data_IF_171302904420
#
_entry.id   IF_171302904420
#
_cell.length_a   1.000
_cell.length_b   1.000
_cell.length_c   1.000
_cell.angle_alpha   90.00
_cell.angle_beta   90.00
_cell.angle_gamma   90.00
#
_symmetry.space_group_name_H-M   'P 1'
#
loop_
_entity.id
_entity.type
_entity.pdbx_description
1 polymer ?
#
# COMPACT_ATOMS: atom_id res chain seq x y z
N UNK A 1 -23.75 -45.62 53.53
CA UNK A 1 -23.99 -44.83 52.02
C UNK A 1 -24.64 -43.63 52.57
N UNK A 2 -23.76 -42.81 52.84
CA UNK A 2 -24.54 -41.23 53.95
C UNK A 2 -25.33 -40.76 53.30
N UNK A 3 -26.60 -40.65 53.32
CA UNK A 3 -27.46 -39.99 52.96
C UNK A 3 -28.00 -38.79 53.18
N UNK A 4 -27.24 -38.79 54.16
CA UNK A 4 -27.37 -36.95 55.38
C UNK A 4 -26.00 -36.43 54.62
N UNK A 5 -24.70 -36.81 54.63
CA UNK A 5 -23.68 -35.73 53.54
C UNK A 5 -24.11 -35.65 52.10
N UNK A 6 -24.95 -36.08 51.88
CA UNK A 6 -25.31 -35.87 50.61
C UNK A 6 -26.72 -34.99 50.62
N UNK A 7 -27.50 -35.01 51.44
CA UNK A 7 -28.27 -33.66 51.45
C UNK A 7 -28.02 -32.45 52.40
N UNK A 8 -27.16 -32.59 52.87
CA UNK A 8 -26.06 -31.96 53.56
C UNK A 8 -25.54 -31.27 52.27
N UNK A 9 -24.26 -31.77 51.52
CA UNK A 9 -24.21 -31.21 50.38
C UNK A 9 -25.13 -30.36 49.47
N UNK A 10 -26.18 -31.21 49.40
CA UNK A 10 -27.31 -30.55 48.61
C UNK A 10 -28.01 -29.44 49.13
N UNK A 11 -28.05 -29.55 50.78
CA UNK A 11 -28.92 -28.35 51.40
C UNK A 11 -27.68 -26.67 50.97
N UNK A 12 -26.46 -27.16 51.09
CA UNK A 12 -24.97 -26.00 50.78
C UNK A 12 -25.03 -25.45 49.39
N UNK A 13 -26.01 -26.84 48.32
CA UNK A 13 -26.34 -26.19 47.22
C UNK A 13 -27.35 -25.35 46.82
N UNK A 14 -28.23 -25.74 47.66
CA UNK A 14 -29.83 -24.91 47.50
C UNK A 14 -29.90 -23.30 48.31
N UNK A 15 -28.29 -23.27 48.90
CA UNK A 15 -28.81 -22.39 50.22
C UNK A 15 -28.52 -20.54 49.83
N UNK A 16 -27.57 -20.76 48.79
CA UNK A 16 -27.54 -19.50 48.68
C UNK A 16 -27.70 -18.30 46.94
N UNK A 17 -29.43 -18.49 46.99
CA UNK A 17 -30.20 -18.22 45.99
C UNK A 17 -29.02 -16.44 45.29
N UNK A 18 -28.20 -16.94 44.59
CA UNK A 18 -27.69 -15.81 44.42
C UNK A 18 -28.35 -14.26 43.72
N UNK A 19 -28.83 -13.24 44.55
CA UNK A 19 -29.63 -12.41 44.62
C UNK A 19 -29.25 -11.41 43.06
N UNK A 20 -30.02 -10.66 42.73
CA UNK A 20 -30.12 -10.09 41.35
C UNK A 20 -28.86 -9.21 41.08
N UNK A 21 -28.28 -9.20 42.25
CA UNK A 21 -26.46 -8.28 42.00
C UNK A 21 -25.44 -9.59 41.59
N UNK A 22 -25.74 -10.87 42.21
CA UNK A 22 -25.15 -12.33 42.20
C UNK A 22 -25.65 -12.46 40.43
N UNK A 23 -26.53 -12.88 40.10
CA UNK A 23 -27.04 -12.77 38.76
C UNK A 23 -26.44 -11.86 37.89
N UNK A 24 -26.45 -10.43 38.61
CA UNK A 24 -25.65 -9.62 37.32
C UNK A 24 -24.28 -9.59 37.07
N UNK A 25 -23.81 -9.78 38.39
CA UNK A 25 -22.06 -10.34 38.88
C UNK A 25 -21.38 -11.95 37.72
N UNK A 26 -22.03 -12.70 37.83
CA UNK A 26 -22.21 -13.62 37.01
C UNK A 26 -22.19 -13.54 35.29
N UNK A 27 -23.24 -12.57 34.84
CA UNK A 27 -23.80 -12.32 33.58
C UNK A 27 -22.57 -11.38 32.87
N UNK A 28 -22.13 -10.50 34.11
CA UNK A 28 -20.70 -9.33 33.63
C UNK A 28 -19.38 -10.29 33.39
N UNK A 29 -19.47 -10.73 34.18
CA UNK A 29 -17.86 -11.81 34.27
C UNK A 29 -17.81 -12.66 33.16
N UNK A 30 -19.26 -13.67 32.95
CA UNK A 30 -18.87 -14.85 31.80
C UNK A 30 -19.12 -13.92 30.19
N UNK A 31 -20.11 -12.52 30.10
CA UNK A 31 -19.91 -11.99 28.90
C UNK A 31 -18.53 -11.61 28.51
N UNK A 32 -17.71 -10.75 30.26
CA UNK A 32 -16.26 -10.52 29.95
C UNK A 32 -15.65 -11.53 29.37
N UNK A 33 -15.65 -12.62 30.03
CA UNK A 33 -14.73 -13.93 29.52
C UNK A 33 -14.67 -14.35 28.07
N UNK A 34 -15.80 -14.32 27.64
CA UNK A 34 -16.36 -15.12 26.34
C UNK A 34 -15.83 -13.65 25.29
N UNK A 35 -16.11 -12.46 25.75
CA UNK A 35 -15.98 -11.63 24.71
C UNK A 35 -14.22 -11.28 24.70
N UNK A 36 -13.36 -11.57 26.13
CA UNK A 36 -11.97 -11.62 26.32
C UNK A 36 -11.48 -13.24 25.18
N UNK A 37 -12.08 -13.97 25.09
CA UNK A 37 -12.08 -15.26 24.62
C UNK A 37 -12.06 -15.16 23.04
N UNK A 38 -13.64 -14.66 22.37
CA UNK A 38 -13.64 -14.25 21.20
C UNK A 38 -12.29 -13.19 20.73
N UNK A 39 -12.15 -12.59 21.70
CA UNK A 39 -10.82 -11.15 21.02
C UNK A 39 -9.52 -12.08 21.02
N UNK A 40 -9.26 -12.80 22.03
CA UNK A 40 -7.78 -13.66 22.37
C UNK A 40 -7.96 -14.30 20.74
N UNK A 41 -8.88 -15.42 20.07
CA UNK A 41 -8.71 -16.21 19.24
C UNK A 41 -9.29 -14.92 17.58
N UNK A 42 -9.68 -14.33 17.90
CA UNK A 42 -9.96 -14.06 16.50
C UNK A 42 -9.35 -12.11 16.20
N UNK A 43 -8.76 -11.87 17.23
CA UNK A 43 -7.91 -10.63 17.15
C UNK A 43 -6.68 -10.93 16.45
N UNK A 44 -6.03 -12.05 16.87
CA UNK A 44 -4.49 -12.11 16.27
C UNK A 44 -4.31 -12.42 14.78
N UNK A 45 -4.91 -11.19 14.24
CA UNK A 45 -4.81 -11.28 12.37
C UNK A 45 -5.59 -9.90 11.96
N UNK A 46 -6.20 -8.85 12.16
CA UNK A 46 -6.62 -8.07 12.39
C UNK A 46 -6.01 -6.69 12.38
N UNK A 47 -4.13 -6.94 12.96
CA UNK A 47 -3.71 -5.81 13.07
C UNK A 47 -2.10 -5.85 12.14
N UNK A 48 -2.34 -6.50 10.77
CA UNK A 48 -1.34 -6.69 10.37
C UNK A 48 -1.20 -5.53 9.35
N UNK A 49 -2.14 -4.69 9.06
CA UNK A 49 -1.97 -3.10 8.17
C UNK A 49 -2.82 -2.09 9.11
N UNK A 50 -2.08 -1.39 9.75
CA UNK A 50 -3.17 0.26 10.95
C UNK A 50 -4.29 0.23 9.44
N UNK A 51 -5.58 0.91 10.19
CA UNK A 51 -5.98 1.14 9.13
C UNK A 51 -6.14 2.61 8.32
N UNK A 52 -5.40 3.57 9.00
CA UNK A 52 -5.21 4.48 8.25
C UNK A 52 -4.27 4.08 6.48
N UNK A 53 -3.24 2.79 6.34
CA UNK A 53 -3.53 2.23 5.47
C UNK A 53 -3.99 1.49 4.69
N UNK A 54 -4.87 1.49 5.11
CA UNK A 54 -6.20 0.85 4.42
C UNK A 54 -6.69 1.66 3.41
N UNK A 55 -6.63 1.12 1.90
CA UNK A 55 -7.11 1.83 0.78
C UNK A 55 -8.50 1.17 0.03
N UNK A 56 -9.48 2.12 -0.14
CA UNK A 56 -10.58 0.96 -0.81
C UNK A 56 -10.19 0.80 -1.87
N UNK A 57 -10.59 -0.27 -2.29
CA UNK A 57 -10.67 -0.59 -3.85
C UNK A 57 -11.09 0.53 -4.89
N UNK A 58 -10.43 0.80 -5.42
CA UNK A 58 -10.88 1.47 -6.88
C UNK A 58 -10.44 0.88 -8.11
N UNK A 59 -10.78 0.32 -9.02
CA UNK A 59 -10.25 -0.05 -10.18
C UNK A 59 -10.22 1.07 -11.35
N UNK A 60 -8.89 1.11 -11.74
CA UNK A 60 -7.84 1.75 -12.65
C UNK A 60 -9.15 1.89 -14.10
N UNK A 61 -9.43 3.11 -15.04
CA UNK A 61 -10.06 2.63 -15.76
C UNK A 61 -9.42 2.42 -17.20
N UNK A 62 -9.80 1.94 -17.88
CA UNK A 62 -9.81 1.83 -19.20
C UNK A 62 -8.45 2.60 -19.94
N UNK A 63 -8.52 4.06 -19.66
CA UNK A 63 -7.59 5.24 -20.10
C UNK A 63 -6.42 5.01 -19.22
N UNK A 64 -6.72 5.07 -17.96
CA UNK A 64 -5.64 4.86 -16.90
C UNK A 64 -4.50 3.75 -17.29
N UNK A 65 -4.97 2.01 -17.18
CA UNK A 65 -4.47 1.05 -17.65
C UNK A 65 -3.58 1.86 -19.14
N UNK A 66 -4.17 1.87 -20.15
CA UNK A 66 -3.29 2.70 -21.43
C UNK A 66 -2.20 3.23 -21.23
N UNK A 67 -2.59 4.74 -20.29
CA UNK A 67 -1.89 5.28 -19.63
C UNK A 67 -0.43 4.58 -19.26
N UNK A 68 -0.58 4.27 -18.22
CA UNK A 68 0.43 3.78 -17.17
C UNK A 68 0.75 2.43 -18.03
N UNK A 69 0.74 1.87 -19.30
CA UNK A 69 1.26 1.18 -19.75
C UNK A 69 2.05 1.91 -21.02
N UNK A 70 1.33 2.88 -21.33
CA UNK A 70 2.55 3.99 -22.11
C UNK A 70 3.59 4.03 -22.08
N UNK A 71 3.98 4.76 -20.29
CA UNK A 71 4.55 4.88 -20.01
C UNK A 71 5.79 4.00 -19.50
N UNK A 72 5.56 2.87 -19.69
CA UNK A 72 6.08 1.81 -19.30
C UNK A 72 6.70 0.80 -20.83
N UNK A 73 6.25 1.37 -21.96
CA UNK A 73 6.53 0.78 -23.11
C UNK A 73 7.92 0.92 -23.75
N UNK A 74 8.38 -0.59 -24.34
CA UNK A 74 10.14 -0.53 -24.74
C UNK A 74 10.52 -0.88 -23.64
N UNK A 75 10.14 -0.62 -22.31
CA UNK A 75 10.69 -1.62 -21.22
C UNK A 75 10.68 -3.04 -20.79
N UNK A 76 11.92 -2.96 -20.36
CA UNK A 76 11.96 -4.75 -20.25
C UNK A 76 12.21 -5.08 -18.78
N UNK A 77 12.21 -6.15 -18.66
CA UNK A 77 12.66 -7.25 -17.02
C UNK A 77 11.25 -7.49 -15.88
N UNK A 78 11.68 -7.90 -15.17
CA UNK A 78 10.58 -7.95 -14.02
C UNK A 78 9.47 -7.12 -13.70
N UNK A 79 8.11 -7.16 -13.46
CA UNK A 79 7.27 -5.83 -13.32
C UNK A 79 6.48 -6.61 -12.17
N UNK A 80 6.30 -5.52 -11.18
CA UNK A 80 5.34 -5.76 -10.09
C UNK A 80 4.14 -4.76 -9.86
N UNK A 81 2.81 -5.08 -9.59
CA UNK A 81 1.63 -4.09 -9.43
C UNK A 81 1.52 -4.30 -8.20
N UNK A 82 1.64 -3.09 -7.33
CA UNK A 82 1.69 -3.23 -5.66
C UNK A 82 0.19 -2.26 -5.10
N UNK A 83 -0.84 -3.32 -4.55
CA UNK A 83 -1.83 -3.16 -4.50
C UNK A 83 -2.77 -3.81 -6.61
N UNK A 84 -2.27 -5.09 -6.43
CA UNK A 84 -3.18 -5.08 -7.56
C UNK A 84 -4.17 -5.43 -8.04
N UNK A 85 -5.05 -5.25 -7.22
CA UNK A 85 -6.60 -5.43 -7.41
C UNK A 85 -7.03 -6.56 -8.14
N UNK A 86 -7.65 -6.62 -8.71
CA UNK A 86 -8.88 -7.61 -10.34
C UNK A 86 -7.14 -7.80 -11.22
N UNK A 87 -6.26 -7.16 -11.04
CA UNK A 87 -5.23 -7.69 -11.80
C UNK A 87 -5.26 -7.13 -13.23
N UNK A 88 -5.92 -6.12 -13.19
CA UNK A 88 -6.14 -5.97 -14.55
C UNK A 88 -4.23 -4.98 -15.39
N UNK A 89 -3.71 -4.31 -14.95
CA UNK A 89 -2.72 -3.69 -14.91
C UNK A 89 -1.02 -4.80 -15.34
N UNK A 90 -1.49 -6.04 -14.34
CA UNK A 90 -0.25 -7.00 -14.15
C UNK A 90 -0.93 -8.33 -15.71
N UNK A 91 -1.69 -8.33 -16.17
CA UNK A 91 -2.23 -8.80 -17.04
C UNK A 91 -2.12 -8.25 -18.35
N UNK A 92 -2.52 -6.72 -18.29
CA UNK A 92 -1.68 -5.62 -19.58
C UNK A 92 -0.64 -5.37 -19.75
N UNK A 93 0.19 -5.37 -18.48
CA UNK A 93 1.76 -5.31 -18.55
C UNK A 93 2.36 -6.84 -19.38
N UNK A 94 1.65 -7.58 -18.99
CA UNK A 94 2.15 -9.17 -19.92
C UNK A 94 2.10 -9.16 -21.00
N UNK A 95 0.70 -9.01 -21.49
CA UNK A 95 0.60 -8.77 -23.00
C UNK A 95 0.98 -7.99 -23.61
N UNK A 96 2.14 -6.70 -23.03
CA UNK A 96 2.62 -6.06 -23.78
C UNK A 96 4.11 -6.56 -23.60
N UNK A 97 4.18 -7.83 -23.00
CA UNK A 97 5.61 -8.49 -22.90
C UNK A 97 6.68 -7.97 -22.30
N UNK A 98 5.97 -7.72 -20.83
CA UNK A 98 6.48 -7.08 -19.84
C UNK A 98 6.51 -8.48 -18.86
N UNK A 99 7.92 -8.89 -18.22
CA UNK A 99 7.61 -10.45 -17.94
C UNK A 99 9.06 -10.45 -17.13
N UNK A 100 8.86 -11.29 -15.94
CA UNK A 100 7.67 -11.87 -15.05
C UNK A 100 7.35 -10.33 -15.06
N UNK A 101 5.45 -10.82 -14.89
CA UNK A 101 4.30 -10.10 -14.12
C UNK A 101 3.64 -10.32 -12.78
N UNK A 102 3.72 -9.35 -11.80
CA UNK A 102 3.59 -10.31 -10.72
C UNK A 102 2.74 -8.81 -9.91
N UNK A 103 1.53 -9.23 -9.42
CA UNK A 103 0.66 -8.55 -8.82
C UNK A 103 0.56 -9.01 -7.08
N UNK A 104 0.52 -7.74 -6.23
CA UNK A 104 0.81 -7.67 -5.29
C UNK A 104 -0.62 -7.67 -4.43
N UNK A 105 -1.43 -8.35 -3.60
CA UNK A 105 -2.67 -8.35 -2.56
C UNK A 105 -2.71 -8.36 -1.79
N UNK A 106 -3.60 -7.82 -1.07
CA UNK A 106 -3.77 -8.41 0.65
C UNK A 106 -5.15 -8.86 0.56
N UNK A 107 -6.36 -8.09 -0.38
CA UNK A 107 -7.67 -8.93 -0.05
C UNK A 107 -7.66 -10.29 -1.36
N UNK A 108 -8.96 -11.46 0.20
CA UNK A 108 -8.02 -12.61 -0.93
C UNK A 108 -9.39 -12.82 -2.16
N UNK A 109 -10.61 -11.96 -1.96
CA UNK A 109 -11.59 -11.82 -3.06
C UNK A 109 -10.81 -10.94 -4.31
N UNK A 110 -10.21 -9.82 -4.14
CA UNK A 110 -9.51 -9.44 -5.74
C UNK A 110 -8.49 -10.18 -6.06
N UNK A 111 -7.90 -10.97 -5.23
CA UNK A 111 -6.74 -11.73 -5.95
C UNK A 111 -7.55 -12.82 -6.62
N UNK A 112 -8.99 -13.96 -5.68
CA UNK A 112 -9.66 -14.75 -6.59
C UNK A 112 -9.95 -13.56 -8.02
N UNK A 113 -10.68 -12.64 -8.14
CA UNK A 113 -11.15 -12.60 -8.69
C UNK A 113 -9.48 -11.96 -10.67
N UNK A 114 -8.73 -11.48 -9.93
CA UNK A 114 -7.25 -11.06 -10.24
C UNK A 114 -6.86 -12.73 -11.43
N UNK A 115 -6.88 -13.89 -9.95
CA UNK A 115 -6.58 -15.30 -10.82
C UNK A 115 -7.52 -15.88 -11.84
N UNK A 116 -8.75 -15.47 -11.36
CA UNK A 116 -9.92 -16.17 -12.63
C UNK A 116 -10.28 -14.98 -13.50
N UNK A 117 -9.54 -13.79 -13.99
CA UNK A 117 -9.08 -13.59 -15.03
C UNK A 117 -8.00 -13.64 -16.06
N UNK A 118 -7.08 -13.82 -15.15
CA UNK A 118 -5.63 -14.53 -15.60
C UNK A 118 -5.95 -16.14 -16.31
N UNK A 119 -6.68 -16.76 -15.91
CA UNK A 119 -7.42 -17.95 -16.27
C UNK A 119 -8.37 -17.76 -17.59
N UNK A 120 -9.00 -16.68 -17.68
CA UNK A 120 -9.60 -17.00 -18.57
C UNK A 120 -9.13 -16.32 -19.51
N UNK A 121 -8.10 -15.70 -19.95
CA UNK A 121 -7.06 -14.88 -20.44
C UNK A 121 -6.27 -15.50 -21.01
N UNK A 122 -5.76 -17.34 -20.54
CA UNK A 122 -5.20 -18.15 -20.84
C UNK A 122 -3.76 -17.64 -20.17
N UNK A 123 -3.62 -16.93 -19.38
CA UNK A 123 -2.52 -16.43 -19.12
C UNK A 123 -1.89 -16.90 -17.58
N UNK A 124 -2.58 -17.60 -16.86
CA UNK A 124 -2.69 -17.61 -14.97
C UNK A 124 -1.03 -18.72 -14.91
N UNK A 125 -0.30 -19.39 -15.83
CA UNK A 125 0.58 -20.02 -15.84
C UNK A 125 2.05 -18.83 -16.07
N UNK A 126 1.91 -17.97 -16.89
CA UNK A 126 2.46 -16.82 -16.86
C UNK A 126 2.62 -15.06 -15.80
N UNK A 127 1.38 -15.30 -15.44
CA UNK A 127 1.33 -13.57 -14.26
C UNK A 127 0.99 -14.79 -12.78
N UNK A 128 2.16 -14.10 -12.03
CA UNK A 128 1.53 -14.20 -10.58
C UNK A 128 0.97 -13.57 -9.94
N UNK A 129 -0.01 -14.13 -8.92
CA UNK A 129 -0.72 -12.65 -8.44
C UNK A 129 -0.32 -13.72 -6.58
N UNK A 130 0.06 -12.59 -5.19
CA UNK A 130 0.64 -13.50 -4.34
C UNK A 130 -0.04 -12.46 -3.44
N UNK A 131 -0.77 -13.11 -2.69
CA UNK A 131 -1.35 -12.76 -1.42
C UNK A 131 -0.43 -12.18 -0.30
N UNK A 132 0.36 -11.04 -0.24
CA UNK A 132 1.04 -10.54 0.28
C UNK A 132 1.19 -9.05 0.57
N UNK A 133 1.66 -8.75 1.27
CA UNK A 133 1.77 -7.25 1.95
C UNK A 133 2.76 -6.74 0.97
N UNK A 134 2.59 -5.30 0.78
CA UNK A 134 3.06 -4.70 -0.45
C UNK A 134 4.80 -4.26 0.01
N UNK A 135 4.64 -4.11 1.25
CA UNK A 135 5.61 -3.66 2.47
C UNK A 135 6.92 -4.83 2.89
N UNK A 136 5.99 -6.16 2.83
CA UNK A 136 6.99 -6.91 2.49
C UNK A 136 7.47 -8.02 1.39
N UNK A 137 7.10 -7.16 0.34
CA UNK A 137 7.48 -7.75 -0.99
C UNK A 137 8.63 -6.96 -1.11
N UNK A 138 9.40 -8.54 -1.67
CA UNK A 138 10.68 -8.28 -2.24
C UNK A 138 11.06 -7.48 -3.60
N UNK A 139 11.71 -6.41 -3.59
CA UNK A 139 11.33 -5.25 -5.12
C UNK A 139 12.57 -5.31 -5.72
N UNK A 140 13.71 -6.12 -4.90
CA UNK A 140 15.10 -5.47 -5.46
C UNK A 140 15.54 -6.48 -6.88
N UNK A 141 14.69 -7.43 -7.52
CA UNK A 141 14.64 -7.45 -9.03
C UNK A 141 13.64 -7.40 -9.48
N UNK A 142 12.59 -6.15 -9.26
CA UNK A 142 12.19 -5.70 -9.93
C UNK A 142 12.59 -4.34 -10.86
N UNK A 143 12.48 -4.42 -11.97
CA UNK A 143 12.88 -3.22 -13.25
C UNK A 143 11.55 -2.10 -13.80
N UNK A 144 10.04 -2.70 -13.30
CA UNK A 144 9.07 -2.31 -13.07
C UNK A 144 8.39 -2.11 -12.53
N UNK A 145 7.43 -0.67 -11.84
CA UNK A 145 6.75 -0.82 -10.70
C UNK A 145 5.61 -0.19 -10.91
N UNK A 146 4.48 -0.45 -10.96
CA UNK A 146 3.36 0.18 -10.92
C UNK A 146 2.33 0.35 -9.57
N UNK A 147 2.15 1.68 -9.37
CA UNK A 147 1.46 1.86 -8.16
C UNK A 147 -0.10 2.60 -8.47
N UNK A 148 -0.94 2.00 -7.83
CA UNK A 148 -2.46 3.07 -7.94
C UNK A 148 -2.82 2.81 -6.23
N UNK A 149 -2.19 3.59 -5.39
CA UNK A 149 -2.45 3.88 -4.38
C UNK A 149 -2.60 5.22 -3.76
N UNK A 150 -3.70 5.39 -2.40
CA UNK A 150 -4.12 6.41 -1.77
C UNK A 150 -2.86 7.58 -1.53
N UNK A 151 -2.91 9.00 -1.57
CA UNK A 151 -2.11 9.54 -1.08
C UNK A 151 -1.19 9.73 0.53
N UNK A 152 -1.82 8.97 1.34
CA UNK A 152 -1.21 8.27 2.56
C UNK A 152 -0.47 7.80 2.52
N UNK A 153 -0.42 6.90 1.54
CA UNK A 153 0.56 5.68 1.24
C UNK A 153 1.92 5.99 0.97
N UNK A 154 1.76 6.96 0.21
CA UNK A 154 2.59 7.26 -0.70
C UNK A 154 3.85 7.85 -0.71
N UNK A 155 3.69 8.76 0.87
CA UNK A 155 5.28 8.97 1.51
C UNK A 155 6.02 7.43 1.92
N UNK A 156 5.57 6.64 2.79
CA UNK A 156 6.26 5.47 3.30
C UNK A 156 6.68 4.66 2.00
N UNK A 157 6.00 4.60 1.00
CA UNK A 157 6.25 3.66 -0.05
C UNK A 157 7.10 4.25 -0.76
N UNK A 158 7.30 6.06 -1.35
CA UNK A 158 8.58 5.91 -1.33
C UNK A 158 10.04 5.72 -0.66
N UNK A 159 9.67 5.95 0.48
CA UNK A 159 11.32 4.89 1.12
C UNK A 159 11.45 3.90 0.57
N UNK A 160 10.87 2.96 0.93
CA UNK A 160 10.89 1.52 0.61
C UNK A 160 11.16 1.29 -0.57
N UNK A 161 10.23 1.93 -1.85
CA UNK A 161 10.92 2.11 -3.04
C UNK A 161 12.36 2.56 -3.36
N UNK A 162 13.01 3.25 -3.07
CA UNK A 162 14.17 4.15 -2.96
C UNK A 162 15.26 3.19 -2.15
N UNK A 163 14.30 2.35 -1.15
CA UNK A 163 15.99 1.33 -0.72
C UNK A 163 15.89 0.17 -1.12
N UNK A 164 14.52 -0.13 -2.14
CA UNK A 164 14.46 -1.69 -2.37
C UNK A 164 15.08 -1.98 -4.06
N UNK A 165 14.95 -0.95 -4.58
CA UNK A 165 14.43 -0.79 -6.38
C UNK A 165 15.68 -0.88 -6.88
N UNK A 166 16.64 -1.45 -8.24
CA UNK A 166 17.79 -0.93 -9.13
C UNK A 166 17.69 0.29 -8.92
N UNK A 167 18.80 0.99 -9.80
CA UNK A 167 18.93 2.17 -10.46
C UNK A 167 18.16 2.28 -11.68
N UNK A 168 18.01 1.20 -12.34
CA UNK A 168 17.18 0.95 -13.86
C UNK A 168 15.83 0.90 -13.62
N UNK A 169 15.32 0.91 -12.19
CA UNK A 169 14.27 0.71 -12.74
C UNK A 169 13.40 2.15 -12.53
N UNK A 170 11.90 1.59 -13.43
CA UNK A 170 11.12 2.62 -13.40
C UNK A 170 9.53 2.49 -12.64
N UNK A 171 9.32 3.22 -11.88
CA UNK A 171 7.83 3.12 -11.40
C UNK A 171 6.83 4.28 -12.05
N UNK A 172 5.86 3.77 -12.24
CA UNK A 172 4.59 4.17 -12.96
C UNK A 172 3.31 4.64 -11.42
N UNK A 173 3.21 5.80 -11.12
CA UNK A 173 1.75 5.79 -10.35
C UNK A 173 0.71 6.31 -11.15
N UNK A 174 -0.59 6.02 -10.90
CA UNK A 174 -1.45 6.43 -11.44
C UNK A 174 -2.56 7.06 -10.54
N UNK A 175 -3.49 8.21 -10.52
CA UNK A 175 -3.81 9.03 -10.44
C UNK A 175 -3.39 10.16 -9.12
N UNK A 176 -2.40 9.51 -8.32
CA UNK A 176 -1.43 10.63 -7.56
C UNK A 176 -0.35 10.29 -7.72
N UNK A 177 0.69 11.44 -7.71
CA UNK A 177 2.20 11.63 -7.69
C UNK A 177 2.98 11.01 -6.18
N UNK A 178 3.75 10.57 -6.37
CA UNK A 178 5.22 11.03 -5.70
C UNK A 178 5.42 12.22 -4.80
N UNK A 179 4.46 12.85 -3.62
CA UNK A 179 5.29 14.17 -3.52
C UNK A 179 6.64 14.68 -3.43
N UNK A 180 7.56 14.01 -3.36
CA UNK A 180 9.17 14.09 -3.24
C UNK A 180 9.80 14.22 -4.32
N UNK A 181 9.42 13.57 -5.36
CA UNK A 181 9.67 12.95 -6.42
C UNK A 181 9.42 13.75 -7.66
N UNK A 182 10.63 14.48 -8.82
CA UNK A 182 10.23 14.55 -10.03
C UNK A 182 9.73 13.93 -10.90
N UNK A 183 8.78 14.02 -11.53
CA UNK A 183 8.36 12.67 -12.47
C UNK A 183 9.43 12.74 -13.92
N UNK A 184 10.17 12.24 -14.67
CA UNK A 184 10.20 11.91 -15.69
C UNK A 184 9.93 12.38 -17.09
N UNK A 185 8.23 11.61 -17.30
CA UNK A 185 7.14 11.57 -17.41
C UNK A 185 5.79 11.69 -16.88
N UNK A 186 4.95 12.17 -17.67
CA UNK A 186 3.54 12.02 -17.23
C UNK A 186 2.85 11.96 -18.74
N UNK A 187 1.32 11.25 -18.19
CA UNK A 187 0.43 11.13 -19.19
C UNK A 187 -1.04 10.70 -18.78
N UNK A 188 -1.95 11.58 -19.66
CA UNK A 188 -3.33 12.01 -19.27
C UNK A 188 -3.63 13.09 -18.46
N UNK A 189 -4.87 13.17 -17.75
CA UNK A 189 -5.35 14.56 -17.31
C UNK A 189 -6.27 14.54 -16.02
N UNK A 190 -6.42 14.92 -15.05
CA UNK A 190 -7.68 14.57 -13.72
C UNK A 190 -7.26 13.38 -13.10
N UNK A 191 -8.32 12.64 -13.40
CA UNK A 191 -8.73 10.91 -12.81
C UNK A 191 -7.51 10.03 -13.52
N UNK A 192 -7.35 10.19 -15.08
CA UNK A 192 -6.70 9.56 -15.51
C UNK A 192 -4.85 9.82 -15.85
N UNK A 193 -4.22 10.55 -14.82
CA UNK A 193 -3.51 10.89 -15.07
C UNK A 193 -2.30 9.98 -14.38
N UNK A 194 -1.30 9.70 -14.95
CA UNK A 194 -0.30 8.61 -14.56
C UNK A 194 1.56 9.80 -14.66
N UNK A 195 2.33 8.93 -13.81
CA UNK A 195 3.84 10.24 -13.43
C UNK A 195 4.59 8.47 -13.91
N UNK A 196 5.36 8.88 -14.42
CA UNK A 196 6.84 7.74 -14.64
C UNK A 196 7.74 8.61 -13.96
N UNK A 197 8.84 7.55 -12.53
CA UNK A 197 9.77 7.92 -12.27
C UNK A 197 11.09 6.85 -12.94
N UNK A 198 12.04 7.54 -13.00
CA UNK A 198 13.40 6.67 -13.15
C UNK A 198 14.19 6.86 -11.68
N UNK A 199 14.26 5.38 -11.08
CA UNK A 199 15.14 5.63 -9.46
C UNK A 199 16.31 6.08 -9.78
N UNK A 200 17.62 6.20 -10.91
CA UNK A 200 18.37 6.89 -10.93
C UNK A 200 18.52 8.21 -10.52
N UNK A 201 17.37 8.74 -11.44
CA UNK A 201 17.24 10.00 -11.14
C UNK A 201 16.78 11.21 -10.05
N UNK A 202 15.92 10.08 -9.45
CA UNK A 202 15.20 10.21 -8.41
C UNK A 202 16.33 10.16 -7.17
N UNK A 203 17.06 9.12 -7.35
CA UNK A 203 18.35 9.27 -5.81
C UNK A 203 19.06 10.22 -6.55
N UNK A 204 19.35 10.69 -7.95
CA UNK A 204 20.29 11.45 -7.78
C UNK A 204 20.04 12.75 -7.39
N UNK A 205 18.67 13.15 -7.28
CA UNK A 205 17.77 14.52 -6.61
C UNK A 205 18.29 14.31 -5.31
N UNK A 206 17.65 13.24 -4.79
CA UNK A 206 17.56 13.32 -3.50
C UNK A 206 19.09 13.30 -2.72
N UNK A 207 20.16 12.82 -3.49
CA UNK A 207 21.63 13.39 -3.06
C UNK A 207 21.79 14.49 -3.12
N UNK A 208 21.93 15.48 -4.16
CA UNK A 208 21.87 16.42 -4.32
C UNK A 208 21.20 17.52 -3.53
N UNK A 209 20.28 16.86 -3.27
CA UNK A 209 19.21 18.09 -2.11
C UNK A 209 19.27 17.75 -0.52
N UNK A 210 20.72 17.17 0.23
CA UNK A 210 21.13 17.10 1.35
C UNK A 210 22.24 18.07 1.75
N UNK A 211 22.60 19.17 1.47
CA UNK A 211 23.26 19.90 1.57
C UNK A 211 22.23 21.43 1.77
N UNK A 212 22.00 22.07 3.12
CA UNK A 212 21.72 23.00 3.10
C UNK A 212 23.04 24.02 3.25
N UNK A 213 23.73 24.55 1.89
CA UNK A 213 24.41 25.18 1.65
C UNK A 213 24.35 26.94 2.12
N UNK A 214 24.40 27.42 2.73
CA UNK A 214 24.12 28.58 3.18
C UNK A 214 24.08 29.65 1.50
N UNK A 215 22.58 29.88 1.14
CA UNK A 215 22.83 30.56 -0.54
C UNK A 215 23.65 31.88 0.17
N UNK A 216 24.29 31.82 -0.36
CA UNK A 216 25.12 33.82 -0.17
C UNK A 216 24.29 34.86 -1.39
N UNK A 217 23.35 35.03 -1.09
CA UNK A 217 22.97 36.10 -1.69
C UNK A 217 23.49 36.67 -2.85
N UNK A 218 23.06 37.21 -4.21
CA UNK A 218 24.02 38.16 -4.98
C UNK A 218 23.91 38.82 -4.39
N UNK A 219 25.17 40.12 -4.18
CA UNK A 219 25.87 41.26 -4.22
C UNK A 219 25.17 41.72 -5.26
N UNK A 220 23.88 42.92 -5.27
CA UNK A 220 23.79 43.84 -5.86
C UNK A 220 24.58 45.00 -6.12
N UNK A 221 24.79 44.80 -7.51
CA UNK A 221 26.54 45.47 -8.53
C UNK A 221 25.35 47.47 -8.50
N UNK A 222 26.61 48.38 -7.60
CA UNK A 222 25.98 49.47 -7.77
C UNK A 222 25.77 50.24 -8.91
N UNK A 223 24.69 50.76 -8.91
CA UNK A 223 24.41 51.73 -9.99
C UNK A 223 24.74 52.90 -10.01
N UNK A 224 26.19 53.03 -10.69
CA UNK A 224 26.56 53.97 -11.44
C UNK A 224 25.77 55.69 -11.32
N UNK A 225 26.05 56.64 -11.13
CA UNK A 225 25.43 58.10 -10.70
C UNK A 225 25.46 58.49 -12.28
N UNK A 226 24.30 59.81 -11.96
CA UNK A 226 24.58 61.25 -12.74
C UNK A 226 25.24 61.58 -13.87
N UNK A 227 24.68 61.81 -15.03
CA UNK A 227 24.39 63.30 -15.49
C UNK A 227 26.13 63.99 -15.89
N UNK A 228 25.86 64.78 -16.80
CA UNK A 228 24.82 65.73 -17.67
C UNK A 228 25.75 65.80 -19.08
N UNK A 229 24.55 66.17 -20.25
CA UNK A 229 25.27 67.42 -21.43
C UNK A 229 24.79 67.31 -22.55
N UNK A 230 24.11 68.46 -22.50
CA UNK A 230 24.05 69.20 -23.98
C UNK A 230 23.78 68.57 -25.42
N UNK A 231 23.05 69.62 -26.34
CA UNK A 231 22.86 69.34 -27.72
C UNK A 231 21.66 68.83 -27.99
#
# INVERSE_FOLDING_TARGET
MDTEALDELAGQLRGEALGGRGLLQLATATGLAAYAVWAAVLMPGFRRVPLHLQVPYMPSSAQQVANVMALLRGRSGKTADLGSGDGRLVLEAHKQGLRPAVGYELNPWLLWLAKYRAWKAGCHEQVSFLKQDLWKANLSDCYNVTVFLAPSVKPPLAAKLLAELPDEARVVAGRFPFPSWTPSSTLGQGLEQAWAYDMKEVRRAARCGGTPGVTAAPRASPTGGLSPGEQ
#
